data_IF_328912603831
#
_entry.id   IF_328912603831
#
_cell.length_a   1.000
_cell.length_b   1.000
_cell.length_c   1.000
_cell.angle_alpha   90.00
_cell.angle_beta   90.00
_cell.angle_gamma   90.00
#
_symmetry.space_group_name_H-M   'P 1'
#
loop_
_entity.id
_entity.type
_entity.pdbx_description
1 polymer ?
#
# COMPACT_ATOMS: atom_id res chain seq x y z
N UNK A 1 1.70 -17.38 15.80
CA UNK A 1 0.84 -19.21 14.79
C UNK A 1 0.38 -18.16 13.59
N UNK A 2 0.74 -19.17 12.83
CA UNK A 2 0.16 -18.51 11.01
C UNK A 2 -1.28 -19.54 10.78
N UNK A 3 -2.01 -19.36 10.92
CA UNK A 3 -3.34 -20.06 10.85
C UNK A 3 -4.60 -19.17 9.68
N UNK A 4 -4.44 -18.59 8.96
CA UNK A 4 -4.90 -17.50 7.95
C UNK A 4 -4.75 -19.15 6.71
N UNK A 5 -5.54 -18.95 5.85
CA UNK A 5 -5.76 -19.50 4.63
C UNK A 5 -5.43 -19.22 3.85
N UNK A 6 -4.93 -19.25 2.17
CA UNK A 6 -3.77 -18.74 1.52
C UNK A 6 -5.52 -18.56 -0.26
N UNK A 7 -4.65 -18.07 -1.45
CA UNK A 7 -6.46 -17.87 -2.11
C UNK A 7 -6.07 -18.98 -2.95
N UNK A 8 -4.58 -19.90 -2.59
CA UNK A 8 -4.55 -21.17 -3.07
C UNK A 8 -6.12 -22.32 -2.59
N UNK A 9 -6.29 -21.97 -1.42
CA UNK A 9 -6.76 -22.99 -0.57
C UNK A 9 -8.43 -22.68 -0.53
N UNK A 10 -8.69 -21.61 -1.93
CA UNK A 10 -9.97 -21.32 -2.02
C UNK A 10 -10.88 -21.47 -3.34
N UNK A 11 -11.32 -22.43 -3.58
CA UNK A 11 -11.82 -23.64 -5.17
C UNK A 11 -12.21 -21.97 -6.03
N UNK A 12 -13.03 -20.99 -5.63
CA UNK A 12 -13.56 -20.07 -6.31
C UNK A 12 -12.92 -19.42 -6.99
N UNK A 13 -11.21 -18.86 -6.10
CA UNK A 13 -10.14 -18.01 -7.18
C UNK A 13 -9.35 -19.23 -7.80
N UNK A 14 -9.68 -20.10 -7.93
CA UNK A 14 -8.24 -21.07 -8.66
C UNK A 14 -8.24 -20.19 -10.55
N UNK A 15 -9.30 -19.96 -10.82
CA UNK A 15 -8.76 -19.20 -12.15
C UNK A 15 -8.46 -18.32 -12.39
N UNK A 16 -8.21 -17.05 -10.91
CA UNK A 16 -7.40 -16.00 -10.83
C UNK A 16 -5.67 -15.80 -10.09
N UNK A 17 -4.90 -17.42 -9.87
CA UNK A 17 -4.17 -17.09 -9.05
C UNK A 17 -2.88 -17.20 -10.15
N UNK A 18 -2.23 -16.44 -10.03
CA UNK A 18 -0.54 -16.12 -10.65
C UNK A 18 0.42 -16.29 -10.21
N UNK A 19 1.62 -16.43 -9.47
CA UNK A 19 2.86 -15.80 -9.68
C UNK A 19 3.09 -14.35 -9.86
N UNK A 20 2.58 -13.17 -9.13
CA UNK A 20 3.03 -11.85 -9.52
C UNK A 20 3.75 -11.63 -9.58
N UNK A 21 4.70 -12.01 -8.68
CA UNK A 21 6.37 -11.70 -8.55
C UNK A 21 7.10 -12.11 -9.83
N UNK A 22 7.00 -13.24 -9.96
CA UNK A 22 7.72 -13.43 -11.61
C UNK A 22 7.23 -13.02 -12.70
N UNK A 23 5.48 -12.51 -12.57
CA UNK A 23 5.59 -12.09 -13.85
C UNK A 23 5.80 -10.43 -13.77
N UNK A 24 5.79 -9.88 -12.44
CA UNK A 24 6.39 -8.18 -12.74
C UNK A 24 7.49 -8.41 -13.00
N UNK A 25 8.54 -9.19 -12.24
CA UNK A 25 10.37 -9.46 -12.82
C UNK A 25 10.37 -9.28 -14.11
N UNK A 26 9.35 -10.84 -14.80
CA UNK A 26 9.67 -10.67 -15.94
C UNK A 26 9.65 -9.58 -17.09
N UNK A 27 8.73 -8.87 -16.63
CA UNK A 27 8.52 -7.38 -17.41
C UNK A 27 9.49 -6.43 -17.15
N UNK A 28 9.53 -6.33 -16.00
CA UNK A 28 10.79 -5.43 -15.40
C UNK A 28 12.43 -6.31 -16.54
N UNK A 29 12.49 -7.21 -16.85
CA UNK A 29 13.42 -7.87 -17.43
C UNK A 29 13.47 -7.55 -18.94
N UNK A 30 11.95 -7.11 -19.75
CA UNK A 30 11.82 -7.20 -21.02
C UNK A 30 11.96 -5.54 -21.15
N UNK A 31 12.37 -4.53 -19.88
CA UNK A 31 12.08 -3.44 -20.01
C UNK A 31 10.63 -2.64 -20.14
N UNK A 32 9.92 -3.70 -20.31
CA UNK A 32 8.31 -2.64 -19.84
C UNK A 32 7.93 -1.99 -18.82
N UNK A 33 7.04 -1.57 -19.00
CA UNK A 33 6.67 -0.35 -18.30
C UNK A 33 5.18 -1.10 -16.79
N UNK A 34 5.97 -0.82 -15.45
CA UNK A 34 5.48 -1.74 -14.80
C UNK A 34 4.62 -0.58 -13.58
N UNK A 35 3.36 -0.54 -13.04
CA UNK A 35 2.72 0.99 -12.47
C UNK A 35 2.43 0.01 -11.28
N UNK A 36 2.74 0.26 -9.83
CA UNK A 36 2.37 -0.78 -8.56
C UNK A 36 1.62 0.67 -7.97
N UNK A 37 0.45 0.34 -7.21
CA UNK A 37 -0.47 1.18 -6.66
C UNK A 37 -0.28 0.54 -4.97
N UNK A 38 -0.06 1.33 -4.19
CA UNK A 38 -0.13 1.18 -2.84
C UNK A 38 -1.34 1.52 -2.13
N UNK A 39 -1.81 1.07 -0.97
CA UNK A 39 -2.64 1.86 0.51
C UNK A 39 -1.94 1.02 1.42
N UNK A 40 -2.23 2.02 2.56
CA UNK A 40 -2.92 3.19 2.58
C UNK A 40 -1.97 4.75 1.93
N UNK A 41 -2.59 5.83 2.80
CA UNK A 41 -1.22 6.96 3.18
C UNK A 41 -0.16 7.09 3.89
N UNK A 42 0.56 7.73 3.83
CA UNK A 42 2.09 7.50 4.55
C UNK A 42 1.92 7.26 6.17
N UNK A 43 0.92 8.36 6.55
CA UNK A 43 0.75 8.84 8.26
C UNK A 43 -0.36 7.43 8.51
N UNK A 44 -0.44 6.56 7.88
CA UNK A 44 -1.27 5.45 8.52
C UNK A 44 -0.45 4.42 8.77
N UNK A 45 1.09 4.12 8.02
CA UNK A 45 2.17 3.53 8.67
C UNK A 45 1.81 2.87 9.69
N UNK A 46 2.16 1.49 10.02
CA UNK A 46 2.11 0.93 11.43
C UNK A 46 3.96 1.32 12.13
N UNK A 47 4.94 1.77 11.32
CA UNK A 47 5.94 2.21 11.66
C UNK A 47 6.35 3.67 11.92
N UNK A 48 5.56 4.64 11.13
CA UNK A 48 5.91 6.23 10.96
C UNK A 48 4.16 6.59 11.13
N UNK A 49 3.60 6.16 11.10
CA UNK A 49 2.36 6.95 11.45
C UNK A 49 1.51 7.21 13.03
N UNK A 50 0.50 7.58 13.45
CA UNK A 50 -0.13 8.40 14.71
C UNK A 50 -0.07 7.23 15.21
N UNK A 51 1.19 6.18 15.73
CA UNK A 51 0.38 4.82 16.44
C UNK A 51 -0.33 5.11 17.97
N UNK A 52 -1.41 4.46 18.11
CA UNK A 52 -2.39 3.55 17.67
C UNK A 52 -3.18 3.51 16.51
N UNK A 53 -2.99 4.58 15.90
CA UNK A 53 -4.20 5.23 15.29
C UNK A 53 -3.76 4.96 13.91
N UNK A 54 -3.29 3.76 13.58
CA UNK A 54 -2.44 3.53 12.10
C UNK A 54 -3.27 2.05 11.27
N UNK A 55 -2.62 1.85 10.54
CA UNK A 55 -2.79 0.34 9.72
C UNK A 55 -2.05 -0.48 10.33
N UNK A 56 -2.52 -2.30 9.57
CA UNK A 56 -1.67 -2.77 10.23
C UNK A 56 -0.34 -3.38 9.89
N UNK A 57 -0.23 -2.50 8.99
CA UNK A 57 1.36 -2.96 8.32
C UNK A 57 2.25 -1.32 7.81
N UNK A 58 2.74 -1.59 7.29
CA UNK A 58 3.97 -0.44 6.73
C UNK A 58 3.09 -0.42 5.35
N UNK A 59 3.14 1.40 4.80
CA UNK A 59 2.42 1.51 3.56
C UNK A 59 3.65 2.56 2.83
N UNK A 60 4.52 2.35 3.04
CA UNK A 60 6.07 3.08 2.33
C UNK A 60 5.78 2.70 1.38
N UNK A 61 6.61 3.85 0.15
CA UNK A 61 6.99 2.94 -1.30
C UNK A 61 7.65 1.45 -0.78
N UNK A 62 8.80 1.09 -0.15
CA UNK A 62 9.84 0.17 0.41
C UNK A 62 8.72 -1.03 0.61
N UNK A 63 7.70 -0.79 1.72
CA UNK A 63 6.73 -2.08 1.86
C UNK A 63 5.58 -2.39 0.65
N UNK A 64 4.95 -1.45 0.10
CA UNK A 64 4.65 -1.49 -1.22
C UNK A 64 5.27 -2.36 -2.29
N UNK A 65 7.21 -2.19 -2.89
CA UNK A 65 7.22 -3.03 -3.37
C UNK A 65 7.71 -4.27 -3.46
N UNK A 66 7.56 -4.69 -1.65
CA UNK A 66 7.68 -5.93 -1.13
C UNK A 66 6.56 -6.88 -0.97
N UNK A 67 5.22 -5.94 -0.86
CA UNK A 67 4.11 -6.87 -1.18
C UNK A 67 3.94 -7.04 -2.99
N UNK A 68 4.57 -6.86 -3.89
CA UNK A 68 4.66 -7.34 -5.22
C UNK A 68 6.00 -7.95 -5.46
N UNK A 69 6.98 -7.97 -4.91
CA UNK A 69 7.72 -9.47 -4.63
C UNK A 69 9.25 -8.48 -5.86
N UNK A 70 9.12 -6.65 -5.68
CA UNK A 70 9.94 -5.94 -6.49
C UNK A 70 11.04 -5.64 -5.57
N UNK A 71 12.64 -5.69 -6.03
CA UNK A 71 13.55 -5.36 -5.28
C UNK A 71 13.91 -3.90 -5.50
N UNK A 72 14.46 -3.55 -4.95
CA UNK A 72 14.27 -1.49 -4.47
C UNK A 72 15.43 -0.92 -5.83
N UNK A 73 16.03 -1.63 -6.08
CA UNK A 73 17.52 -1.61 -7.05
C UNK A 73 16.41 -1.05 -8.18
N UNK A 74 15.12 -1.71 -8.50
CA UNK A 74 14.68 -1.76 -9.80
C UNK A 74 13.00 -0.53 -9.58
N UNK A 75 13.78 0.32 -8.91
CA UNK A 75 12.19 1.04 -8.75
C UNK A 75 13.18 2.24 -9.15
N UNK A 76 12.19 2.93 -10.24
CA UNK A 76 13.03 4.37 -11.18
C UNK A 76 12.36 5.34 -10.56
N UNK A 77 11.08 5.29 -10.19
CA UNK A 77 10.34 6.54 -10.14
C UNK A 77 9.00 6.29 -8.53
N UNK A 78 9.04 7.08 -8.03
CA UNK A 78 8.07 6.88 -6.58
C UNK A 78 7.19 8.20 -7.03
N UNK A 79 5.95 8.28 -6.86
CA UNK A 79 4.86 8.95 -6.62
C UNK A 79 4.38 9.40 -5.31
N UNK A 80 4.01 10.29 -4.55
CA UNK A 80 3.36 10.52 -3.26
C UNK A 80 2.64 11.47 -3.71
N UNK A 81 1.46 11.10 -3.55
CA UNK A 81 0.31 11.64 -3.86
C UNK A 81 -0.51 12.19 -2.25
N UNK A 82 -0.62 13.80 -2.82
CA UNK A 82 -1.23 14.78 -1.50
C UNK A 82 -2.44 15.38 -2.22
N UNK A 83 -3.53 15.50 -1.32
CA UNK A 83 -4.61 16.59 -1.80
C UNK A 83 -4.21 17.48 -1.07
N UNK A 84 -5.20 18.71 -1.50
CA UNK A 84 -5.15 20.43 -1.05
C UNK A 84 -5.70 20.30 0.28
N UNK A 85 -7.02 19.64 0.73
CA UNK A 85 -6.82 19.58 2.31
C UNK A 85 -6.85 18.02 3.09
N UNK A 86 -6.12 17.96 3.69
CA UNK A 86 -5.77 16.73 4.58
C UNK A 86 -7.25 16.33 5.42
N UNK A 87 -7.24 14.61 5.17
CA UNK A 87 -8.72 14.35 5.87
C UNK A 87 -7.84 13.19 6.55
N UNK A 88 -9.01 12.63 8.07
CA UNK A 88 -8.45 11.46 8.59
C UNK A 88 -9.96 10.67 8.65
N UNK A 89 -10.32 9.38 8.66
CA UNK A 89 -11.56 8.86 9.29
C UNK A 89 -11.21 7.96 10.36
N UNK A 90 -11.88 8.26 11.37
CA UNK A 90 -11.85 7.41 12.89
C UNK A 90 -11.00 8.10 13.62
N UNK A 91 -10.53 7.57 15.18
CA UNK A 91 -9.97 8.65 15.96
C UNK A 91 -8.74 8.91 15.64
N UNK A 92 -8.01 9.37 16.42
CA UNK A 92 -6.49 9.69 16.47
C UNK A 92 -6.08 11.39 15.82
N UNK A 93 -5.01 11.99 16.34
CA UNK A 93 -4.95 13.34 16.13
C UNK A 93 -4.71 13.42 14.42
N UNK A 94 -5.44 15.16 14.20
CA UNK A 94 -5.27 15.75 12.95
C UNK A 94 -4.67 16.88 13.18
N UNK A 95 -3.36 17.61 12.84
CA UNK A 95 -2.89 18.74 13.00
C UNK A 95 -3.69 19.52 12.37
N UNK A 96 -3.96 20.60 12.98
CA UNK A 96 -5.05 21.66 12.24
C UNK A 96 -6.17 21.12 11.76
N UNK A 97 -6.60 20.27 12.30
CA UNK A 97 -8.10 19.83 11.85
C UNK A 97 -9.33 21.13 11.90
N UNK A 98 -10.25 21.27 10.81
CA UNK A 98 -11.13 22.27 11.02
C UNK A 98 -12.24 22.00 11.23
N UNK A 99 -13.25 23.07 12.07
CA UNK A 99 -14.64 22.35 12.73
C UNK A 99 -15.44 21.72 11.34
N UNK A 100 -16.27 21.34 11.74
CA UNK A 100 -17.05 20.23 10.59
C UNK A 100 -18.06 21.33 9.86
N UNK A 101 -18.14 21.98 10.71
CA UNK A 101 -18.74 23.63 10.18
C UNK A 101 -18.05 24.44 9.11
N UNK A 102 -16.76 24.72 9.06
CA UNK A 102 -15.84 25.39 8.08
C UNK A 102 -15.56 24.24 7.41
N UNK A 103 -15.49 22.95 6.85
CA UNK A 103 -15.42 22.12 6.10
C UNK A 103 -16.70 22.24 4.77
N UNK A 104 -16.09 22.84 4.14
CA UNK A 104 -17.14 23.31 2.67
C UNK A 104 -16.68 22.08 1.75
#
# INVERSE_FOLDING_TARGET
MRTLKLAKDIDSLTLYLDDIPNQVNFALDRKENVIVEGTQGTFLSLWHGTYPFVTSKDVTASAICADVGIGPKSVDEVLVVFKSFVTRVGEGPLKNEIAPEKAV
#
